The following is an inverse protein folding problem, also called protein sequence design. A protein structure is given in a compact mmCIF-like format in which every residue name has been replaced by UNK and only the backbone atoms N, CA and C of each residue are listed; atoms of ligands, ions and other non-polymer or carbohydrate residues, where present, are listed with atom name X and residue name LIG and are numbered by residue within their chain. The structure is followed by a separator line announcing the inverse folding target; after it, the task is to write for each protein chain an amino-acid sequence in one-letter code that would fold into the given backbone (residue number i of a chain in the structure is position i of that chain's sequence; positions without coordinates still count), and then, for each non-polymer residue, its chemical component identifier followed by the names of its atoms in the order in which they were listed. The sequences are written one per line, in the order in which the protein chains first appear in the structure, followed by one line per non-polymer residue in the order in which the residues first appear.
data_IF_230007896550
#
_entry.id   IF_230007896550
#
_cell.length_a   1.000
_cell.length_b   1.000
_cell.length_c   1.000
_cell.angle_alpha   90.00
_cell.angle_beta   90.00
_cell.angle_gamma   90.00
#
_symmetry.space_group_name_H-M   'P 1'
#
loop_
_entity.id
_entity.type
_entity.pdbx_description
1 polymer ?
#
# COMPACT_ATOMS: atom_id res chain seq x y z
N UNK A 1 18.55 -11.59 18.01
CA UNK A 1 17.61 -12.45 18.39
C UNK A 1 16.92 -12.50 19.52
N UNK A 2 17.20 -12.37 20.25
CA UNK A 2 16.16 -12.23 22.17
C UNK A 2 15.36 -11.51 22.45
N UNK A 3 15.46 -9.93 21.78
CA UNK A 3 14.88 -9.39 22.31
C UNK A 3 13.14 -9.38 21.69
N UNK A 4 13.15 -10.48 20.64
CA UNK A 4 11.79 -10.37 19.73
C UNK A 4 11.24 -11.49 21.05
N UNK A 5 12.25 -12.98 21.31
CA UNK A 5 11.55 -13.48 22.26
C UNK A 5 10.99 -12.76 23.58
N UNK A 6 12.25 -12.27 24.42
CA UNK A 6 11.69 -11.26 25.36
C UNK A 6 10.28 -10.01 25.40
N UNK A 7 10.44 -9.86 24.03
CA UNK A 7 9.17 -8.49 24.23
C UNK A 7 8.44 -8.52 22.97
N UNK A 8 7.54 -9.98 22.79
CA UNK A 8 6.75 -10.56 21.26
C UNK A 8 5.29 -9.28 21.44
N UNK A 9 5.16 -8.67 22.52
CA UNK A 9 3.88 -7.69 21.88
C UNK A 9 4.61 -6.45 21.17
N UNK A 10 5.81 -5.84 21.45
CA UNK A 10 5.86 -5.02 21.04
C UNK A 10 6.34 -5.05 19.13
N UNK A 11 5.01 -4.08 18.68
CA UNK A 11 5.21 -4.16 17.07
C UNK A 11 6.48 -3.75 16.69
N UNK A 12 6.85 -2.20 17.49
CA UNK A 12 8.32 -2.24 16.53
C UNK A 12 9.42 -2.37 16.78
N UNK A 13 9.49 -3.90 17.18
CA UNK A 13 10.77 -4.91 17.48
C UNK A 13 10.92 -5.81 16.15
N UNK A 14 9.30 -6.24 15.64
CA UNK A 14 9.08 -7.18 14.49
C UNK A 14 8.99 -6.21 13.06
N UNK A 15 8.91 -5.01 13.37
CA UNK A 15 8.46 -3.70 12.03
C UNK A 15 10.78 -3.82 11.83
N UNK A 16 11.19 -3.48 13.03
CA UNK A 16 12.75 -3.29 12.78
C UNK A 16 13.14 -4.78 12.24
N UNK A 17 13.11 -5.71 12.90
CA UNK A 17 13.62 -7.08 12.18
C UNK A 17 12.95 -7.35 10.97
N UNK A 18 12.17 -7.17 10.29
CA UNK A 18 11.28 -7.14 9.23
C UNK A 18 12.39 -6.04 8.31
N UNK A 19 12.76 -5.03 8.79
CA UNK A 19 13.42 -4.16 7.93
C UNK A 19 14.78 -4.41 7.59
N UNK A 20 15.49 -4.80 8.69
CA UNK A 20 16.39 -5.44 8.69
C UNK A 20 17.07 -6.39 8.21
N UNK A 21 16.06 -7.55 7.66
CA UNK A 21 16.35 -8.39 6.79
C UNK A 21 16.22 -7.93 5.51
N UNK A 22 15.43 -7.12 5.29
CA UNK A 22 15.94 -6.64 3.68
C UNK A 22 16.49 -5.98 3.54
N UNK A 23 16.96 -4.66 4.20
CA UNK A 23 18.14 -3.86 4.12
C UNK A 23 19.66 -4.34 4.18
N UNK A 24 19.62 -5.43 4.85
CA UNK A 24 20.93 -5.76 5.05
C UNK A 24 20.93 -7.19 4.23
N UNK A 25 20.18 -8.00 3.88
CA UNK A 25 20.22 -9.57 3.95
C UNK A 25 19.57 -9.33 2.59
N UNK A 26 18.92 -8.35 2.31
CA UNK A 26 17.94 -8.77 0.68
C UNK A 26 16.71 -9.58 0.70
N UNK A 27 16.95 -10.32 1.97
CA UNK A 27 15.50 -11.23 2.30
C UNK A 27 14.43 -11.23 2.48
N UNK A 28 13.01 -11.10 2.05
CA UNK A 28 12.13 -10.70 2.05
C UNK A 28 11.29 -11.44 2.24
N UNK A 29 11.71 -12.98 2.26
CA UNK A 29 10.81 -13.76 3.04
C UNK A 29 10.92 -14.40 4.42
N UNK A 30 12.10 -14.12 4.76
CA UNK A 30 12.76 -14.22 6.17
C UNK A 30 11.72 -12.43 7.10
N UNK A 31 11.77 -11.27 6.24
CA UNK A 31 11.23 -10.04 6.43
C UNK A 31 9.32 -10.36 6.71
N UNK A 32 9.04 -11.30 5.75
CA UNK A 32 7.69 -11.41 5.91
C UNK A 32 7.53 -12.49 6.89
N UNK A 33 8.17 -13.52 7.30
CA UNK A 33 7.70 -14.10 8.33
C UNK A 33 8.04 -13.50 9.42
N UNK A 34 9.05 -12.43 9.69
CA UNK A 34 9.21 -11.95 11.21
C UNK A 34 7.71 -10.99 11.05
N UNK A 35 7.09 -10.11 9.89
CA UNK A 35 5.66 -9.73 10.09
C UNK A 35 4.78 -10.50 10.31
N UNK A 36 4.30 -11.83 9.66
CA UNK A 36 3.58 -12.10 10.17
C UNK A 36 3.09 -13.04 11.55
N UNK A 37 4.63 -13.14 11.89
CA UNK A 37 4.94 -13.73 13.84
C UNK A 37 4.47 -12.91 14.36
N UNK A 38 4.85 -11.55 13.67
CA UNK A 38 4.47 -10.16 14.75
C UNK A 38 3.15 -10.06 14.79
N UNK A 39 1.91 -10.61 13.69
CA UNK A 39 0.83 -10.28 13.62
C UNK A 39 -0.39 -11.35 14.88
N UNK A 40 0.55 -12.12 14.98
CA UNK A 40 0.46 -13.42 15.90
C UNK A 40 0.12 -13.10 17.50
N UNK A 41 1.43 -11.69 17.65
CA UNK A 41 1.41 -11.47 19.17
C UNK A 41 0.59 -9.72 19.06
N UNK A 42 0.60 -9.38 17.80
CA UNK A 42 0.40 -7.41 18.16
C UNK A 42 -0.85 -7.33 17.34
N UNK A 43 -2.08 -8.43 16.54
CA UNK A 43 -2.77 -8.20 16.30
C UNK A 43 -4.02 -6.92 15.89
N UNK A 44 -3.56 -6.27 17.15
CA UNK A 44 -4.67 -4.85 17.17
C UNK A 44 -3.75 -3.75 16.65
N UNK A 45 -1.94 -3.88 16.19
CA UNK A 45 -1.54 -2.74 15.76
C UNK A 45 -1.97 -2.60 14.70
N UNK A 46 -2.22 -0.97 14.36
CA UNK A 46 -2.59 -0.59 13.01
C UNK A 46 -1.20 -0.66 12.18
N UNK A 47 -0.10 0.10 13.28
CA UNK A 47 1.20 0.46 12.85
C UNK A 47 1.93 -0.85 12.15
N UNK A 48 1.75 -2.31 12.62
CA UNK A 48 2.03 -3.29 12.02
C UNK A 48 1.24 -3.36 10.84
N UNK A 49 0.44 -3.96 10.70
CA UNK A 49 -0.33 -3.81 9.44
C UNK A 49 0.42 -3.36 8.16
N UNK A 50 0.40 -1.72 8.79
CA UNK A 50 0.56 -0.36 7.62
C UNK A 50 1.33 -0.42 6.95
N UNK A 51 2.44 -1.08 8.10
CA UNK A 51 4.39 -1.30 7.61
C UNK A 51 4.53 -2.78 7.30
N UNK A 52 3.57 -3.72 7.25
CA UNK A 52 3.49 -4.76 6.64
C UNK A 52 3.54 -4.66 4.74
N UNK A 53 2.35 -4.27 4.48
CA UNK A 53 2.09 -3.25 3.43
C UNK A 53 2.64 -3.04 2.81
N UNK A 54 2.83 -1.93 3.91
CA UNK A 54 4.25 -0.94 2.84
C UNK A 54 5.82 -1.82 2.90
N UNK A 55 5.82 -2.49 3.17
CA UNK A 55 7.20 -3.15 3.50
C UNK A 55 6.79 -3.72 1.58
N UNK A 56 5.54 -4.95 1.50
CA UNK A 56 5.46 -5.59 -0.04
C UNK A 56 5.21 -4.42 -0.49
N UNK A 57 4.83 -3.30 -0.85
CA UNK A 57 4.96 -2.58 -1.91
C UNK A 57 6.23 -1.77 -2.22
N UNK A 58 7.12 -2.02 -1.52
CA UNK A 58 8.05 -1.24 -1.74
C UNK A 58 8.92 -2.79 -2.50
N UNK A 59 8.71 -3.68 -1.85
CA UNK A 59 9.12 -4.97 -2.67
C UNK A 59 8.81 -4.97 -4.20
N UNK A 60 7.50 -4.97 -4.79
CA UNK A 60 6.72 -4.73 -5.66
C UNK A 60 7.72 -3.65 -6.31
N UNK A 61 7.66 -2.37 -5.88
CA UNK A 61 8.22 -1.14 -6.64
C UNK A 61 9.77 -1.80 -7.05
N UNK A 62 11.14 -2.28 -6.32
CA UNK A 62 11.81 -2.37 -6.23
C UNK A 62 12.35 -3.61 -7.61
N UNK A 63 10.52 -4.77 -7.53
CA UNK A 63 10.93 -6.21 -8.40
C UNK A 63 10.50 -5.12 -10.18
N UNK A 64 9.92 -4.27 -10.15
CA UNK A 64 9.44 -3.50 -11.27
C UNK A 64 10.70 -2.60 -11.64
N UNK A 65 11.05 -1.89 -10.75
CA UNK A 65 12.82 -1.15 -11.20
C UNK A 65 13.76 -1.81 -12.05
N UNK A 66 13.94 -3.30 -11.15
CA UNK A 66 14.78 -4.64 -11.63
C UNK A 66 14.66 -4.25 -12.86
N UNK A 67 13.44 -4.94 -13.50
CA UNK A 67 12.88 -5.65 -14.77
C UNK A 67 12.94 -4.85 -15.56
N UNK A 68 12.18 -3.13 -15.14
CA UNK A 68 13.07 -2.59 -16.09
C UNK A 68 14.62 -2.41 -16.89
N UNK A 69 15.72 -2.44 -15.85
CA UNK A 69 16.92 -2.10 -15.49
C UNK A 69 17.26 -3.50 -16.87
N UNK A 70 16.59 -4.45 -16.63
CA UNK A 70 16.82 -6.27 -16.64
C UNK A 70 16.04 -5.69 -18.79
N UNK A 71 15.89 -4.68 -18.94
CA UNK A 71 14.95 -4.53 -20.51
C UNK A 71 13.58 -5.90 -20.48
N UNK A 72 13.11 -6.19 -18.95
CA UNK A 72 12.28 -7.62 -19.21
C UNK A 72 10.87 -6.91 -18.87
N UNK A 73 10.72 -5.80 -19.33
CA UNK A 73 9.24 -4.47 -19.10
C UNK A 73 8.75 -4.64 -21.14
N UNK A 74 9.09 -5.44 -21.88
CA UNK A 74 8.61 -5.78 -23.53
C UNK A 74 7.53 -6.54 -23.36
N UNK A 75 6.36 -5.77 -23.56
CA UNK A 75 5.08 -6.76 -23.76
C UNK A 75 5.56 -7.99 -24.82
N UNK A 76 5.26 -8.70 -24.75
CA UNK A 76 5.06 -10.08 -25.43
C UNK A 76 4.48 -9.46 -26.97
N UNK A 77 5.00 -8.90 -28.02
CA UNK A 77 4.51 -8.90 -29.47
C UNK A 77 4.43 -10.77 -29.95
N UNK A 78 3.28 -10.77 -30.72
CA UNK A 78 3.18 -11.82 -30.69
C UNK A 78 4.13 -12.96 -31.36
N UNK A 79 3.95 -13.88 -31.98
CA UNK A 79 5.16 -15.27 -32.19
C UNK A 79 6.10 -14.73 -33.67
N UNK A 80 6.98 -14.37 -33.33
CA UNK A 80 8.23 -15.02 -34.44
C UNK A 80 8.78 -16.19 -34.31
N UNK A 81 8.79 -17.01 -35.24
CA UNK A 81 9.03 -18.39 -34.87
C UNK A 81 10.97 -18.10 -34.62
N UNK A 82 11.56 -19.64 -34.49
CA UNK A 82 12.74 -20.03 -34.06
C UNK A 82 14.42 -19.70 -34.05
N UNK A 83 15.45 -19.76 -33.24
CA UNK A 83 16.11 -20.90 -33.27
C UNK A 83 16.79 -21.79 -32.51
N UNK A 84 17.11 -23.00 -32.36
CA UNK A 84 17.54 -23.96 -31.94
C UNK A 84 17.56 -24.06 -30.56
N UNK A 85 17.60 -25.58 -30.34
CA UNK A 85 18.13 -26.58 -29.23
C UNK A 85 19.69 -26.81 -29.15
N UNK A 86 20.35 -26.54 -28.56
CA UNK A 86 21.37 -26.56 -27.59
C UNK A 86 22.43 -25.38 -26.98
N UNK A 87 22.13 -25.44 -25.40
CA UNK A 87 22.87 -25.25 -24.90
C UNK A 87 22.59 -25.50 -23.30
N UNK A 88 22.93 -27.11 -22.11
CA UNK A 88 22.68 -27.04 -21.18
C UNK A 88 23.80 -26.74 -20.31
N UNK A 89 23.77 -25.37 -19.87
CA UNK A 89 24.97 -25.01 -18.96
C UNK A 89 24.32 -25.58 -17.49
N UNK A 90 24.69 -26.43 -17.06
CA UNK A 90 24.42 -26.60 -15.35
C UNK A 90 25.35 -25.78 -13.82
N UNK A 91 25.05 -25.20 -13.83
CA UNK A 91 25.63 -24.44 -12.51
C UNK A 91 24.39 -23.72 -11.55
N UNK A 92 23.85 -25.22 -10.76
CA UNK A 92 22.88 -24.66 -9.73
C UNK A 92 23.87 -24.90 -8.84
N UNK A 93 23.98 -23.55 -7.57
CA UNK A 93 24.70 -23.58 -6.70
C UNK A 93 23.17 -23.95 -5.68
N UNK A 94 23.04 -25.28 -5.07
CA UNK A 94 22.16 -25.33 -4.10
C UNK A 94 22.35 -24.81 -2.82
N UNK A 95 21.89 -23.35 -2.17
CA UNK A 95 22.04 -23.09 -0.66
C UNK A 95 21.37 -24.43 -0.16
N UNK A 96 22.08 -24.90 1.12
CA UNK A 96 21.24 -25.43 2.23
C UNK A 96 20.44 -25.51 2.86
N UNK A 97 19.05 -26.32 2.80
CA UNK A 97 18.05 -26.07 3.68
C UNK A 97 18.04 -25.99 4.99
N UNK A 98 17.60 -24.65 5.93
CA UNK A 98 17.48 -25.49 7.75
C UNK A 98 16.19 -25.55 7.38
N UNK A 99 15.90 -26.79 8.35
CA UNK A 99 14.46 -27.38 8.28
C UNK A 99 14.00 -26.41 9.86
N UNK A 100 12.32 -26.92 9.31
CA UNK A 100 11.22 -25.98 10.33
C UNK A 100 11.08 -26.93 11.82
N UNK A 101 12.08 -27.29 12.29
CA UNK A 101 11.78 -28.09 13.52
C UNK A 101 11.79 -27.50 14.99
N UNK A 102 12.14 -27.14 14.94
CA UNK A 102 12.87 -26.44 16.28
C UNK A 102 12.18 -25.00 17.20
N UNK A 103 11.16 -24.64 17.06
CA UNK A 103 10.46 -23.64 17.81
C UNK A 103 9.37 -23.52 17.91
N UNK A 104 8.45 -24.38 18.30
CA UNK A 104 7.15 -24.24 19.26
C UNK A 104 6.88 -24.14 20.88
N UNK A 105 6.00 -23.27 21.40
CA UNK A 105 5.11 -23.16 21.99
C UNK A 105 3.94 -22.46 22.18
N UNK A 106 3.00 -23.10 21.65
CA UNK A 106 1.42 -22.73 22.02
C UNK A 106 0.77 -21.47 22.24
N UNK A 107 0.35 -21.17 21.40
CA UNK A 107 -0.97 -20.14 21.65
C UNK A 107 -2.11 -20.23 21.08
N UNK A 108 -2.94 -20.92 20.97
CA UNK A 108 -4.28 -21.29 20.39
C UNK A 108 -5.06 -20.43 19.99
N UNK A 109 -5.43 -19.14 19.45
CA UNK A 109 -6.79 -18.64 19.02
C UNK A 109 -6.82 -18.09 17.52
N UNK A 110 -8.34 -19.06 17.07
CA UNK A 110 -8.20 -18.86 15.37
C UNK A 110 -8.48 -17.56 14.89
N UNK A 111 -8.59 -17.51 13.65
CA UNK A 111 -8.82 -16.13 12.04
C UNK A 111 -7.72 -15.46 11.80
N UNK A 112 -6.70 -15.58 11.68
CA UNK A 112 -5.96 -14.86 10.46
C UNK A 112 -5.77 -16.16 9.59
N UNK A 113 -6.23 -16.03 8.44
CA UNK A 113 -6.54 -17.17 7.28
C UNK A 113 -5.08 -17.51 7.12
N UNK A 114 -3.85 -18.64 7.89
CA UNK A 114 -2.90 -18.90 7.12
C UNK A 114 -2.65 -19.52 5.84
N UNK A 115 -4.14 -19.81 4.86
CA UNK A 115 -3.97 -20.50 3.88
C UNK A 115 -3.97 -19.29 2.64
N UNK A 116 -5.33 -18.39 3.10
CA UNK A 116 -4.50 -16.77 2.68
C UNK A 116 -2.75 -16.34 2.25
N UNK A 117 -2.14 -16.65 2.99
CA UNK A 117 -1.25 -16.14 3.03
C UNK A 117 0.09 -16.66 2.28
N UNK A 118 -0.35 -18.31 2.17
CA UNK A 118 0.74 -19.56 1.86
C UNK A 118 0.47 -19.20 0.61
N UNK A 119 -0.88 -19.30 -0.10
CA UNK A 119 -1.18 -19.05 -1.51
C UNK A 119 0.03 -17.78 -2.67
N UNK A 120 0.15 -16.95 -1.80
CA UNK A 120 1.03 -15.85 -2.14
C UNK A 120 2.76 -16.02 -2.72
N UNK A 121 3.59 -17.19 -2.27
CA UNK A 121 4.43 -17.54 -3.03
C UNK A 121 4.69 -18.00 -3.90
N UNK A 122 3.99 -17.95 -5.09
CA UNK A 122 4.53 -18.59 -6.39
C UNK A 122 3.89 -17.91 -7.78
N UNK A 123 4.28 -16.85 -8.10
CA UNK A 123 4.63 -16.25 -8.98
C UNK A 123 3.46 -15.09 -9.78
N UNK A 124 2.61 -14.30 -8.74
CA UNK A 124 2.40 -13.13 -9.17
C UNK A 124 2.83 -11.75 -8.66
N UNK A 125 3.74 -11.49 -8.37
CA UNK A 125 4.43 -10.47 -7.15
C UNK A 125 3.81 -9.09 -7.60
N UNK A 126 3.78 -8.69 -8.87
CA UNK A 126 3.16 -7.51 -9.44
C UNK A 126 2.07 -6.98 -9.23
N UNK A 127 1.22 -8.45 -9.13
CA UNK A 127 -0.14 -7.98 -9.44
C UNK A 127 -1.09 -7.33 -7.83
N UNK A 128 -0.21 -7.13 -6.90
CA UNK A 128 -0.58 -6.39 -5.57
C UNK A 128 -1.95 -7.57 -4.72
N UNK A 129 -1.33 -8.63 -4.89
CA UNK A 129 -2.00 -9.85 -3.88
C UNK A 129 -1.45 -10.12 -2.72
N UNK A 130 -0.75 -9.79 -2.41
CA UNK A 130 -0.40 -9.51 -0.93
C UNK A 130 -1.01 -8.37 -0.35
N UNK A 131 -0.46 -7.32 -0.89
CA UNK A 131 -1.11 -5.81 0.01
C UNK A 131 -2.42 -6.39 -0.27
N UNK A 132 -3.50 -6.37 -0.66
CA UNK A 132 -4.23 -6.78 -0.66
C UNK A 132 -4.86 -7.89 0.26
N UNK A 133 -4.27 -8.74 0.22
CA UNK A 133 -4.80 -10.13 0.97
C UNK A 133 -4.20 -9.67 2.97
N UNK A 134 -3.45 -8.92 2.96
CA UNK A 134 -2.99 -7.64 3.85
C UNK A 134 -4.22 -7.19 4.71
N UNK A 135 -4.56 -5.93 3.79
CA UNK A 135 -5.90 -5.04 3.68
C UNK A 135 -7.05 -5.85 4.35
N UNK A 136 -7.39 -6.82 3.57
CA UNK A 136 -8.87 -7.88 3.88
C UNK A 136 -8.52 -8.44 4.80
N UNK A 137 -7.54 -8.55 5.67
CA UNK A 137 -7.51 -9.23 6.90
C UNK A 137 -7.16 -8.76 7.78
N UNK A 138 -6.88 -7.09 7.55
CA UNK A 138 -6.61 -5.91 8.44
C UNK A 138 -8.00 -5.48 9.13
N UNK A 139 -8.89 -5.48 7.92
CA UNK A 139 -9.91 -4.87 7.60
C UNK A 139 -10.77 -5.58 8.67
N UNK A 140 -11.03 -6.59 8.59
CA UNK A 140 -11.92 -7.51 9.58
C UNK A 140 -11.51 -7.20 11.07
N UNK A 141 -10.11 -7.72 11.03
CA UNK A 141 -9.43 -7.40 12.57
C UNK A 141 -9.83 -6.16 12.89
N UNK A 142 -9.76 -5.22 12.47
CA UNK A 142 -10.41 -3.82 12.90
C UNK A 142 -11.98 -3.31 12.08
N UNK A 143 -12.73 -4.40 12.41
CA UNK A 143 -14.48 -4.56 12.31
C UNK A 143 -14.41 -3.20 11.37
N UNK A 144 -13.70 -3.26 10.10
CA UNK A 144 -14.45 -2.05 9.17
C UNK A 144 -14.16 -1.14 9.49
N UNK A 145 -12.98 -0.88 9.96
CA UNK A 145 -13.09 0.77 11.14
C UNK A 145 -12.39 1.89 9.92
N UNK A 146 -13.17 2.92 9.35
CA UNK A 146 -12.92 4.09 8.26
C UNK A 146 -11.51 4.33 8.30
N UNK A 147 -11.27 4.85 9.59
CA UNK A 147 -10.00 5.67 9.95
C UNK A 147 -8.66 4.39 9.59
N UNK A 148 -8.88 3.35 10.16
CA UNK A 148 -7.69 2.43 9.62
C UNK A 148 -7.70 2.36 8.03
N UNK A 149 -8.79 1.87 7.47
CA UNK A 149 -9.24 2.18 5.85
C UNK A 149 -8.36 2.82 5.09
N UNK A 150 -8.81 3.96 5.77
CA UNK A 150 -8.04 5.59 5.39
C UNK A 150 -6.93 5.32 5.26
N UNK A 151 -5.79 5.23 6.95
CA UNK A 151 -4.72 5.32 6.90
C UNK A 151 -3.83 4.16 6.13
N UNK A 152 -4.61 3.09 5.50
CA UNK A 152 -4.23 2.15 4.61
C UNK A 152 -4.15 2.35 2.80
N UNK A 153 -5.48 3.19 2.69
CA UNK A 153 -5.55 3.85 0.94
C UNK A 153 -4.34 4.97 1.22
N UNK A 154 -3.90 5.67 2.42
CA UNK A 154 -3.37 6.79 2.29
C UNK A 154 -1.81 6.66 1.88
N UNK A 155 -1.19 5.58 2.95
CA UNK A 155 -0.33 4.57 2.76
C UNK A 155 0.03 4.07 0.99
N UNK A 156 -1.03 2.85 0.41
CA UNK A 156 -0.85 2.79 -0.71
C UNK A 156 -1.06 3.83 -2.08
N UNK A 157 -1.44 5.32 -1.50
CA UNK A 157 -1.45 5.88 -2.32
C UNK A 157 -0.07 7.12 -2.52
N UNK A 158 0.50 6.92 -1.74
CA UNK A 158 1.85 7.06 -1.64
C UNK A 158 2.94 6.50 -2.86
N UNK A 159 2.28 5.72 -3.14
CA UNK A 159 3.34 5.09 -4.50
C UNK A 159 2.86 5.59 -5.61
N UNK A 160 3.48 6.47 -6.09
CA UNK A 160 3.10 6.66 -7.62
C UNK A 160 3.67 5.65 -8.81
N UNK A 161 4.29 4.84 -9.09
CA UNK A 161 5.15 4.04 -10.11
C UNK A 161 4.57 2.79 -9.89
N UNK A 162 3.93 2.00 -8.97
CA UNK A 162 3.11 0.81 -8.14
C UNK A 162 2.48 0.20 -9.56
N UNK A 163 2.35 -0.86 -10.46
CA UNK A 163 1.73 -0.93 -11.31
C UNK A 163 0.12 -1.49 -11.05
N UNK A 164 0.12 -1.69 -9.77
CA UNK A 164 -1.15 -2.25 -9.32
C UNK A 164 -1.67 -1.25 -8.25
N UNK A 165 -1.20 -0.14 -8.52
CA UNK A 165 -1.60 0.85 -7.63
C UNK A 165 -3.28 1.21 -7.77
N UNK A 166 -3.63 1.08 -9.06
CA UNK A 166 -5.31 1.38 -8.80
C UNK A 166 -6.14 0.27 -8.68
N UNK A 167 -5.59 -0.70 -8.89
CA UNK A 167 -6.03 -2.21 -8.41
C UNK A 167 -6.56 -2.37 -6.82
N UNK A 168 -5.30 -1.45 -6.08
CA UNK A 168 -5.65 -1.80 -4.86
C UNK A 168 -6.30 -0.64 -4.38
N UNK A 169 -5.95 0.59 -4.62
CA UNK A 169 -6.72 1.77 -4.51
C UNK A 169 -8.27 1.35 -4.72
N UNK A 170 -8.73 1.00 -5.99
CA UNK A 170 -10.17 0.65 -5.94
C UNK A 170 -10.40 -0.16 -4.98
N UNK A 171 -10.00 -1.26 -5.02
CA UNK A 171 -10.03 -2.51 -4.28
C UNK A 171 -10.93 -1.90 -2.69
N UNK A 172 -9.99 -1.10 -2.11
CA UNK A 172 -10.04 -0.55 -0.16
C UNK A 172 -11.16 0.51 -0.99
N UNK A 173 -11.27 1.39 -1.49
CA UNK A 173 -12.47 1.93 -1.99
C UNK A 173 -13.77 1.90 -1.85
N UNK A 174 -13.89 0.45 -2.77
CA UNK A 174 -15.04 -0.24 -2.91
C UNK A 174 -15.59 -1.12 -1.29
N UNK A 175 -14.63 -1.41 -0.98
CA UNK A 175 -14.89 -1.79 0.49
C UNK A 175 -14.91 -0.94 1.63
N UNK A 176 -14.49 1.02 1.52
CA UNK A 176 -14.78 1.72 2.75
C UNK A 176 -16.68 2.10 2.22
N UNK A 177 -16.72 2.07 0.92
CA UNK A 177 -17.99 2.66 0.07
C UNK A 177 -19.21 1.74 0.64
N UNK A 178 -19.30 0.35 0.74
CA UNK A 178 -19.54 -1.12 1.18
C UNK A 178 -20.21 -0.84 2.63
N UNK A 179 -19.01 -0.24 3.38
CA UNK A 179 -19.28 -0.59 4.91
C UNK A 179 -19.45 0.68 5.54
N UNK A 180 -19.02 2.00 5.08
CA UNK A 180 -19.37 3.54 6.02
C UNK A 180 -19.21 4.38 4.71
N UNK A 181 -20.26 4.78 3.53
CA UNK A 181 -20.22 4.98 2.67
C UNK A 181 -20.36 6.80 2.97
N UNK A 182 -20.71 7.06 3.88
CA UNK A 182 -21.16 8.29 4.47
C UNK A 182 -19.73 9.20 5.33
N UNK A 183 -19.21 7.91 6.05
CA UNK A 183 -17.80 8.57 6.46
C UNK A 183 -17.20 9.89 6.01
N UNK A 184 -16.51 11.09 6.22
CA UNK A 184 -15.51 11.66 5.81
C UNK A 184 -14.80 10.94 5.52
N UNK A 185 -14.20 9.64 5.85
CA UNK A 185 -12.73 8.94 5.25
C UNK A 185 -12.97 8.67 4.33
N UNK A 186 -14.22 8.15 3.94
CA UNK A 186 -14.50 7.27 2.77
C UNK A 186 -14.57 7.87 1.60
N UNK A 187 -15.00 9.55 1.86
CA UNK A 187 -15.20 10.25 0.76
C UNK A 187 -13.88 11.44 0.56
N UNK A 188 -13.55 11.60 1.40
CA UNK A 188 -12.19 12.41 0.87
C UNK A 188 -11.26 11.17 0.34
N UNK A 189 -11.05 9.59 0.31
CA UNK A 189 -10.47 8.78 -0.85
C UNK A 189 -11.06 8.69 -1.88
N UNK A 190 -12.43 8.76 -1.88
CA UNK A 190 -13.31 8.80 -2.97
C UNK A 190 -12.78 9.95 -3.96
N UNK A 191 -12.93 10.92 -3.45
CA UNK A 191 -12.60 12.56 -3.54
C UNK A 191 -11.20 12.56 -4.35
N UNK A 192 -10.46 12.03 -4.01
CA UNK A 192 -8.83 12.60 -4.32
C UNK A 192 -8.37 11.14 -5.17
N UNK A 193 -9.00 9.86 -4.97
CA UNK A 193 -8.68 8.98 -5.85
C UNK A 193 -8.18 9.21 -7.25
N UNK A 194 -9.23 9.80 -8.17
CA UNK A 194 -8.57 10.43 -9.66
C UNK A 194 -7.17 10.72 -9.93
N UNK A 195 -6.40 11.49 -8.58
CA UNK A 195 -5.61 11.70 -8.12
C UNK A 195 -4.02 10.94 -8.35
N UNK A 196 -5.16 9.63 -7.75
CA UNK A 196 -3.57 8.53 -7.60
C UNK A 196 -2.53 8.57 -8.94
N UNK A 197 -1.30 8.22 -8.45
CA UNK A 197 -0.28 7.77 -9.51
C UNK A 197 -0.41 9.04 -10.38
N UNK A 198 -0.54 9.85 -10.36
CA UNK A 198 -0.75 11.11 -11.08
C UNK A 198 0.13 12.12 -10.43
N UNK A 199 1.66 12.31 -10.98
CA UNK A 199 2.10 13.67 -10.68
C UNK A 199 2.13 14.54 -10.22
N UNK A 200 1.97 15.82 -10.07
CA UNK A 200 1.60 16.69 -9.76
C UNK A 200 2.06 17.89 -10.46
N UNK A 201 3.18 17.49 -11.20
CA UNK A 201 3.82 18.67 -12.18
C UNK A 201 3.55 18.00 -13.68
N UNK A 202 2.77 16.72 -13.49
CA UNK A 202 2.69 16.48 -14.96
C UNK A 202 1.28 17.37 -15.49
N UNK A 203 1.43 17.35 -16.56
CA UNK A 203 0.19 17.39 -17.61
C UNK A 203 -1.24 17.34 -17.57
N UNK A 204 -0.98 15.48 -17.12
CA UNK A 204 -2.38 15.00 -16.68
C UNK A 204 -2.88 15.70 -14.97
N UNK A 205 -1.79 16.34 -14.15
CA UNK A 205 -2.61 16.69 -12.76
C UNK A 205 -3.91 17.52 -12.88
N UNK A 206 -3.92 19.05 -13.38
CA UNK A 206 -5.05 19.22 -14.02
C UNK A 206 -6.10 18.63 -14.20
N UNK A 207 -6.16 17.55 -15.33
CA UNK A 207 -7.28 16.81 -15.61
C UNK A 207 -7.94 15.91 -14.58
N UNK A 208 -7.03 15.71 -13.53
CA UNK A 208 -7.17 14.65 -12.40
C UNK A 208 -7.92 15.17 -11.03
N UNK A 209 -7.30 16.52 -11.04
CA UNK A 209 -7.83 17.44 -9.93
C UNK A 209 -9.17 18.04 -10.43
N UNK A 210 -9.24 18.02 -11.52
CA UNK A 210 -10.90 18.68 -11.96
C UNK A 210 -11.83 17.96 -11.59
N UNK A 211 -11.40 16.42 -12.13
CA UNK A 211 -12.41 15.18 -11.48
C UNK A 211 -12.12 14.96 -10.01
N UNK A 212 -11.10 15.36 -9.26
CA UNK A 212 -11.38 15.26 -7.83
C UNK A 212 -12.33 16.52 -7.01
N UNK A 213 -12.00 17.56 -7.81
CA UNK A 213 -13.01 18.77 -6.92
C UNK A 213 -14.49 18.82 -7.60
N UNK A 214 -14.56 18.04 -8.81
CA UNK A 214 -16.29 17.37 -9.07
C UNK A 214 -16.53 16.41 -7.76
N UNK A 215 -16.05 15.80 -7.95
CA UNK A 215 -16.18 15.24 -6.75
C UNK A 215 -16.72 15.55 -5.47
N UNK A 216 -15.93 16.56 -4.81
CA UNK A 216 -15.77 17.34 -3.92
C UNK A 216 -17.19 18.43 -3.47
N UNK A 217 -17.96 19.02 -4.73
CA UNK A 217 -19.11 19.50 -4.59
C UNK A 217 -20.09 18.53 -3.83
N UNK A 218 -20.41 17.96 -4.21
CA UNK A 218 -21.33 16.99 -3.75
C UNK A 218 -21.17 17.00 -1.87
N UNK A 219 -20.08 17.50 -1.18
CA UNK A 219 -19.85 16.79 -0.17
C UNK A 219 -19.23 18.17 0.67
N UNK A 220 -18.79 19.49 0.26
CA UNK A 220 -17.93 20.64 0.86
C UNK A 220 -18.58 21.28 1.94
N UNK A 221 -19.67 20.74 2.06
CA UNK A 221 -20.50 21.72 3.38
C UNK A 221 -19.99 21.14 4.32
N UNK A 222 -19.88 19.96 4.47
CA UNK A 222 -19.57 19.09 5.65
C UNK A 222 -18.03 19.22 5.98
N UNK A 223 -18.18 19.96 7.75
CA UNK A 223 -16.60 20.56 8.28
C UNK A 223 -16.11 19.35 8.25
N UNK A 224 -16.01 18.17 8.47
CA UNK A 224 -15.61 16.75 8.98
C UNK A 224 -14.78 16.50 6.88
N UNK A 225 -15.29 16.68 6.46
CA UNK A 225 -14.68 16.84 4.84
C UNK A 225 -14.25 17.98 4.64
N UNK A 226 -14.35 19.04 4.84
CA UNK A 226 -13.08 20.10 4.84
C UNK A 226 -12.16 19.99 5.69
N UNK A 227 -11.85 19.72 6.82
CA UNK A 227 -10.48 19.54 7.40
C UNK A 227 -9.97 18.02 6.46
N UNK A 228 -10.45 17.14 6.12
CA UNK A 228 -9.69 15.96 5.26
C UNK A 228 -9.06 17.00 3.66
N UNK A 229 -9.90 17.34 3.35
CA UNK A 229 -9.70 18.14 1.71
C UNK A 229 -8.43 19.02 2.10
N UNK A 230 -8.71 20.25 3.53
CA UNK A 230 -7.48 20.90 3.48
C UNK A 230 -6.15 19.89 4.04
N UNK A 231 -6.13 19.49 4.36
CA UNK A 231 -5.09 18.28 4.86
C UNK A 231 -4.56 17.63 3.94
N UNK A 232 -5.70 17.24 2.58
CA UNK A 232 -4.80 16.88 1.89
C UNK A 232 -4.08 17.48 0.32
N UNK A 233 -4.81 18.54 0.68
CA UNK A 233 -4.67 19.99 -0.86
C UNK A 233 -3.28 20.88 0.34
N UNK A 234 -3.16 20.90 1.31
CA UNK A 234 -2.01 21.67 1.65
C UNK A 234 -0.54 21.22 1.49
N UNK A 235 -0.78 20.15 1.57
CA UNK A 235 0.85 19.75 1.09
C UNK A 235 1.02 19.78 -0.19
N UNK A 236 0.21 19.73 -1.11
CA UNK A 236 0.38 19.92 -2.81
C UNK A 236 0.55 21.32 -2.79
N UNK A 237 -0.45 22.34 -2.28
CA UNK A 237 -0.11 23.81 -2.56
C UNK A 237 1.44 23.89 -2.60
N UNK A 238 2.14 23.38 -1.30
CA UNK A 238 3.37 23.65 -1.59
C UNK A 238 4.30 22.48 -2.39
N UNK A 239 4.09 22.12 -3.54
CA UNK A 239 5.01 21.82 -4.08
C UNK A 239 5.82 22.80 -5.24
N UNK A 240 6.73 22.62 -4.86
CA UNK A 240 7.78 23.37 -5.30
C UNK A 240 7.68 23.01 -7.21
N UNK A 241 7.57 24.06 -8.17
CA UNK A 241 6.96 23.74 -9.47
C UNK A 241 6.00 23.46 -10.03
N UNK A 242 4.64 23.94 -8.87
CA UNK A 242 3.18 23.56 -9.18
C UNK A 242 3.13 24.35 -10.10
N UNK A 243 1.99 24.48 -11.63
CA UNK A 243 1.71 25.48 -12.26
C UNK A 243 0.58 27.56 -10.99
N UNK A 244 1.60 28.09 -11.37
CA UNK A 244 0.22 28.86 -11.18
C UNK A 244 -1.00 28.96 -10.27
N UNK A 245 -1.76 28.56 -12.03
CA UNK A 245 -3.37 28.68 -11.82
C UNK A 245 -3.24 27.20 -11.27
N UNK A 246 -3.18 26.05 -11.00
CA UNK A 246 -2.99 25.18 -10.36
C UNK A 246 -3.54 25.63 -8.73
N UNK A 247 -2.14 25.92 -8.76
CA UNK A 247 -2.06 26.40 -7.49
C UNK A 247 -2.81 27.57 -6.75
N UNK A 248 -3.30 28.79 -7.81
CA UNK A 248 -4.13 29.75 -6.84
C UNK A 248 -5.60 28.69 -6.73
N UNK A 249 -6.16 27.72 -7.93
CA UNK A 249 -7.34 26.86 -7.95
C UNK A 249 -7.06 25.90 -6.65
N UNK A 250 -6.10 25.24 -5.91
CA UNK A 250 -5.79 24.93 -4.99
C UNK A 250 -6.03 25.40 -3.28
N UNK A 251 -5.51 26.57 -3.42
CA UNK A 251 -5.76 27.93 -2.99
C UNK A 251 -7.11 28.32 -2.21
N UNK A 252 -7.78 28.30 -3.38
CA UNK A 252 -9.10 29.21 -3.51
C UNK A 252 -10.34 27.80 -2.88
N UNK A 253 -9.61 26.87 -3.06
CA UNK A 253 -10.56 25.58 -2.53
C UNK A 253 -10.28 25.39 -0.77
N UNK A 254 -9.33 25.24 -0.56
CA UNK A 254 -8.32 25.21 1.06
C UNK A 254 -9.18 26.63 1.15
N UNK A 255 -8.99 27.69 1.13
CA UNK A 255 -10.18 28.82 1.26
C UNK A 255 -11.72 28.62 1.82
N UNK A 256 -12.37 28.12 0.29
CA UNK A 256 -13.83 27.50 0.80
C UNK A 256 -13.86 26.54 1.97
N UNK A 257 -12.89 25.35 1.71
CA UNK A 257 -12.99 24.66 2.87
C UNK A 257 -12.63 25.47 4.53
N UNK A 258 -11.55 26.29 4.83
CA UNK A 258 -11.44 26.67 5.86
C UNK A 258 -12.73 27.44 6.68
N UNK A 259 -13.60 27.83 5.64
CA UNK A 259 -14.94 29.16 6.06
C UNK A 259 -15.47 28.01 6.52
N UNK A 260 -16.12 26.86 5.68
CA UNK A 260 -16.85 25.76 6.67
C UNK A 260 -16.33 25.48 7.56
N UNK A 261 -15.07 25.15 8.20
CA UNK A 261 -15.00 24.79 9.36
C UNK A 261 -14.99 25.97 10.36
N UNK A 262 -14.93 27.43 9.29
CA UNK A 262 -15.48 28.82 10.71
C UNK A 262 -17.07 28.66 11.13
N UNK A 263 -17.84 28.26 10.14
CA UNK A 263 -19.32 28.39 10.18
C UNK A 263 -19.97 26.57 11.08
N UNK A 264 -19.20 25.85 11.35
CA UNK A 264 -19.24 24.93 12.18
C UNK A 264 -19.57 24.50 13.45
#
# INVERSE_FOLDING_TARGET
MDALRLHPTKADLWIYAAHYSVEDHADMSQARTYMQRGLRFCKTSRKLWIQYAKLELIYITKLVARQRILGLDEKPEGPKQQVSEDDLNADMIMMPQITEEDINPKARDDTIDEAALKTLNSTPALTGAIPLAIFDSAIKTFDYNDCFAHEFFDMVFEFEDVPCLQKILSHILDVMQESKPNSPHTLICYIKYPTAGVRVTSAEFPRALGAALSRLQEHRQKPQVAKEVIDWLRPVEKTKDLDPSIQKVIAATIHKAELVLQEA
#
